data_IF_072419481388
#
_entry.id   IF_072419481388
#
_cell.length_a   1.000
_cell.length_b   1.000
_cell.length_c   1.000
_cell.angle_alpha   90.00
_cell.angle_beta   90.00
_cell.angle_gamma   90.00
#
_symmetry.space_group_name_H-M   'P 1'
#
loop_
_entity.id
_entity.type
_entity.pdbx_description
1 polymer ?
#
# COMPACT_ATOMS: atom_id res chain seq x y z
N UNK A 1 -13.77 -39.71 0.02
CA UNK A 1 -13.18 -38.83 -1.11
C UNK A 1 -12.89 -37.54 -0.16
N UNK A 2 -11.45 -37.44 -0.40
CA UNK A 2 -10.77 -36.43 0.03
C UNK A 2 -10.73 -35.45 -0.55
N UNK A 3 -10.60 -34.18 0.35
CA UNK A 3 -11.42 -32.79 -0.18
C UNK A 3 -9.69 -32.30 -0.57
N UNK A 4 -9.58 -32.11 -1.59
CA UNK A 4 -8.20 -31.40 -1.77
C UNK A 4 -8.32 -29.98 -1.51
N UNK A 5 -7.70 -29.24 -0.60
CA UNK A 5 -7.65 -27.88 -0.20
C UNK A 5 -6.46 -27.47 -1.37
N UNK A 6 -7.69 -26.32 -2.25
CA UNK A 6 -7.38 -25.55 -3.16
C UNK A 6 -6.27 -24.61 -2.42
N UNK A 7 -4.69 -24.44 -2.59
CA UNK A 7 -3.56 -23.46 -2.64
C UNK A 7 -4.74 -21.81 -3.52
N UNK A 8 -4.29 -21.54 -2.86
CA UNK A 8 -4.59 -19.72 -3.77
C UNK A 8 -3.27 -19.70 -4.90
N UNK A 9 -3.75 -19.40 -5.49
CA UNK A 9 -2.96 -19.42 -6.99
C UNK A 9 -1.59 -18.44 -6.60
N UNK A 10 -0.78 -19.46 -6.53
CA UNK A 10 0.90 -18.82 -6.61
C UNK A 10 0.72 -18.35 -7.69
N UNK A 11 0.48 -16.40 -8.20
CA UNK A 11 1.26 -15.90 -10.11
C UNK A 11 2.12 -16.84 -10.08
N UNK A 12 2.18 -17.53 -10.46
CA UNK A 12 3.58 -18.61 -11.22
C UNK A 12 3.34 -18.06 -13.18
N UNK A 13 3.82 -17.18 -13.40
CA UNK A 13 3.93 -17.17 -15.20
C UNK A 13 4.43 -18.41 -15.60
N UNK A 14 3.70 -18.69 -16.94
CA UNK A 14 4.58 -20.06 -17.07
C UNK A 14 5.63 -19.92 -17.67
N UNK A 15 7.06 -19.12 -17.16
CA UNK A 15 8.15 -19.05 -16.92
C UNK A 15 8.97 -18.24 -16.11
N UNK A 16 8.76 -18.28 -14.93
CA UNK A 16 9.22 -19.05 -14.01
C UNK A 16 10.53 -17.24 -13.59
N UNK A 17 9.85 -15.80 -14.32
CA UNK A 17 10.74 -14.62 -14.51
C UNK A 17 9.53 -13.96 -13.30
N UNK A 18 10.08 -13.23 -12.17
CA UNK A 18 9.38 -12.78 -11.04
C UNK A 18 8.80 -11.70 -12.21
N UNK A 19 7.47 -11.49 -11.96
CA UNK A 19 7.08 -10.00 -12.54
C UNK A 19 7.80 -9.18 -11.46
N UNK A 20 8.72 -8.20 -12.25
CA UNK A 20 9.33 -7.09 -11.45
C UNK A 20 8.19 -6.20 -11.37
N UNK A 21 7.63 -6.51 -9.92
CA UNK A 21 6.88 -5.33 -9.01
C UNK A 21 7.44 -3.81 -9.10
N UNK A 22 6.87 -3.07 -8.82
CA UNK A 22 6.87 -1.81 -9.27
C UNK A 22 6.36 -1.40 -7.60
N UNK A 23 7.02 -0.89 -6.87
CA UNK A 23 6.40 -0.14 -5.67
C UNK A 23 6.62 1.13 -5.68
N UNK A 24 5.30 2.76 -5.20
CA UNK A 24 5.67 3.73 -5.48
C UNK A 24 4.99 4.25 -3.87
N UNK A 25 5.54 5.32 -3.63
CA UNK A 25 5.52 6.08 -2.38
C UNK A 25 4.14 6.56 -2.42
N UNK A 26 3.54 6.66 -0.89
CA UNK A 26 2.16 7.35 -0.77
C UNK A 26 2.19 8.26 -0.69
N UNK A 27 2.99 9.36 -1.40
CA UNK A 27 2.71 10.51 -2.01
C UNK A 27 2.75 10.62 -3.53
N UNK A 28 3.13 9.54 -4.16
CA UNK A 28 3.48 9.41 -5.45
C UNK A 28 4.89 9.63 -6.12
N UNK A 29 5.90 9.98 -5.08
CA UNK A 29 6.55 11.21 -5.78
C UNK A 29 8.03 10.41 -6.39
N UNK A 30 8.15 9.05 -5.67
CA UNK A 30 9.19 7.96 -6.15
C UNK A 30 8.63 6.99 -6.17
N UNK A 31 9.28 6.00 -7.03
CA UNK A 31 9.07 4.29 -7.24
C UNK A 31 10.00 3.84 -7.18
N UNK A 32 10.36 2.65 -6.91
CA UNK A 32 11.69 1.35 -6.81
C UNK A 32 10.83 0.30 -7.50
N UNK A 33 12.05 -0.59 -8.01
CA UNK A 33 11.56 -1.95 -8.72
C UNK A 33 13.07 -2.29 -9.08
N UNK A 34 13.06 -3.52 -9.07
CA UNK A 34 14.45 -4.71 -9.24
C UNK A 34 14.03 -4.97 -10.72
N UNK A 35 15.16 -4.20 -11.52
CA UNK A 35 15.14 -3.99 -13.03
C UNK A 35 16.02 -5.10 -13.37
N UNK A 36 15.80 -6.12 -14.76
CA UNK A 36 16.65 -6.56 -15.27
C UNK A 36 17.79 -6.37 -15.73
N UNK A 37 19.04 -6.78 -16.27
CA UNK A 37 19.58 -6.31 -17.07
C UNK A 37 20.75 -7.67 -17.51
N UNK A 38 20.12 -8.16 -18.66
CA UNK A 38 20.39 -9.59 -18.78
C UNK A 38 19.59 -10.82 -18.19
N UNK A 39 20.94 -11.35 -17.63
CA UNK A 39 20.63 -12.57 -16.26
C UNK A 39 20.48 -12.17 -15.28
N UNK A 40 20.70 -10.54 -15.46
CA UNK A 40 21.09 -10.00 -13.56
C UNK A 40 19.81 -9.10 -13.04
N UNK A 41 19.79 -9.09 -12.23
CA UNK A 41 18.82 -8.08 -11.35
C UNK A 41 19.63 -6.73 -10.82
N UNK A 42 19.39 -5.56 -10.43
CA UNK A 42 19.51 -4.52 -9.85
C UNK A 42 18.33 -3.48 -9.12
N UNK A 43 18.45 -2.79 -8.08
CA UNK A 43 17.10 -2.13 -7.51
C UNK A 43 17.92 -0.52 -8.37
N UNK A 44 16.55 0.02 -9.39
CA UNK A 44 16.07 0.96 -9.75
C UNK A 44 14.97 1.99 -8.88
N UNK A 45 15.54 3.61 -8.55
CA UNK A 45 14.70 4.31 -8.49
C UNK A 45 14.16 5.19 -9.53
N UNK A 46 12.92 5.19 -9.50
CA UNK A 46 12.17 6.46 -10.34
C UNK A 46 11.81 7.50 -9.49
N UNK A 47 11.91 8.40 -10.39
CA UNK A 47 11.31 10.43 -9.82
C UNK A 47 10.21 10.13 -10.67
N UNK A 48 9.16 10.22 -10.26
CA UNK A 48 7.77 10.17 -11.00
C UNK A 48 7.39 12.17 -10.84
N UNK A 49 7.71 12.69 -9.75
CA UNK A 49 7.47 14.34 -10.12
C UNK A 49 8.48 14.66 -11.06
N UNK A 50 7.86 15.67 -11.57
CA UNK A 50 8.06 16.81 -12.04
C UNK A 50 8.05 16.71 -13.55
N UNK A 51 8.35 17.42 -14.68
CA UNK A 51 7.67 17.33 -16.27
C UNK A 51 7.69 15.90 -16.85
N UNK A 52 8.88 15.60 -16.54
CA UNK A 52 9.54 14.30 -17.06
C UNK A 52 9.71 12.99 -16.09
N UNK A 53 9.07 11.99 -15.96
CA UNK A 53 9.77 10.82 -14.72
C UNK A 53 10.95 10.58 -15.38
N UNK A 54 12.16 9.86 -14.29
CA UNK A 54 13.34 9.61 -14.67
C UNK A 54 13.49 8.37 -13.78
N UNK A 55 14.26 7.51 -14.54
CA UNK A 55 15.12 6.13 -13.47
C UNK A 55 16.32 6.29 -13.05
N UNK A 56 16.78 5.93 -11.85
CA UNK A 56 18.58 5.89 -11.78
C UNK A 56 18.79 4.67 -10.76
N UNK A 57 19.60 3.95 -12.11
CA UNK A 57 20.05 2.56 -11.68
C UNK A 57 21.07 2.71 -10.89
N UNK A 58 20.63 1.48 -9.61
CA UNK A 58 21.30 1.97 -8.10
C UNK A 58 21.88 0.44 -8.27
N UNK A 59 23.03 0.20 -9.22
CA UNK A 59 23.73 -1.41 -8.93
C UNK A 59 24.71 -1.29 -7.97
N UNK A 60 24.47 -2.56 -6.88
CA UNK A 60 25.23 -2.67 -6.19
C UNK A 60 26.55 -3.37 -6.57
N UNK A 61 27.59 -3.97 -6.07
CA UNK A 61 29.10 -4.31 -5.92
C UNK A 61 28.79 -6.01 -6.74
N UNK A 62 27.58 -6.37 -6.54
CA UNK A 62 26.99 -8.01 -6.58
C UNK A 62 25.46 -7.59 -7.56
N UNK A 63 25.19 -8.13 -8.62
CA UNK A 63 23.51 -8.85 -8.99
C UNK A 63 22.62 -8.90 -7.37
N UNK A 64 21.83 -8.28 -7.91
CA UNK A 64 20.88 -8.47 -6.32
C UNK A 64 20.12 -10.15 -7.05
N UNK A 65 19.39 -10.97 -6.22
CA UNK A 65 18.82 -12.06 -5.89
C UNK A 65 17.37 -11.75 -6.83
N UNK A 66 16.73 -12.50 -7.69
CA UNK A 66 15.29 -12.49 -7.78
C UNK A 66 13.96 -12.04 -6.37
N UNK A 67 14.44 -12.99 -5.12
CA UNK A 67 13.80 -12.32 -4.37
C UNK A 67 14.25 -11.16 -3.37
N UNK A 68 15.09 -10.14 -3.95
CA UNK A 68 15.18 -9.20 -2.89
C UNK A 68 14.27 -8.29 -3.43
N UNK A 69 13.81 -7.68 -2.00
CA UNK A 69 12.83 -6.95 -1.97
C UNK A 69 12.98 -5.41 -1.54
N UNK A 70 12.94 -4.70 -2.68
CA UNK A 70 12.56 -3.20 -2.79
C UNK A 70 11.58 -2.12 -2.66
N UNK A 71 12.17 -1.03 -2.08
CA UNK A 71 11.07 -0.48 -1.17
C UNK A 71 11.68 1.39 -1.37
N UNK A 72 10.94 2.58 -2.18
CA UNK A 72 11.02 3.96 -2.29
C UNK A 72 10.80 4.43 -1.12
N UNK A 73 11.97 5.60 -0.25
CA UNK A 73 11.52 5.98 1.02
C UNK A 73 11.43 7.52 -0.13
N UNK A 74 10.40 8.29 1.19
CA UNK A 74 10.21 9.55 0.45
C UNK A 74 11.14 10.81 0.27
N UNK A 75 12.17 10.53 1.21
CA UNK A 75 13.38 11.21 0.61
C UNK A 75 14.40 10.61 -0.62
N UNK A 76 13.42 9.99 -1.70
CA UNK A 76 14.14 9.28 -2.75
C UNK A 76 15.66 8.03 -2.45
N UNK A 77 15.50 7.75 -1.49
CA UNK A 77 16.51 6.75 -1.08
C UNK A 77 15.62 5.20 -1.65
N UNK A 78 16.17 4.22 -1.37
CA UNK A 78 15.57 2.88 -1.61
C UNK A 78 16.07 1.66 -0.86
N UNK A 79 15.33 1.76 0.12
CA UNK A 79 15.52 0.41 0.83
C UNK A 79 15.39 -0.90 0.20
N UNK A 80 16.43 -1.45 0.48
CA UNK A 80 16.57 -3.04 -0.60
C UNK A 80 16.57 -4.27 1.26
N UNK A 81 15.69 -4.97 1.04
CA UNK A 81 15.45 -6.25 1.59
C UNK A 81 16.34 -7.93 1.21
N UNK A 82 17.08 -8.21 1.57
CA UNK A 82 17.83 -9.25 1.19
C UNK A 82 17.70 -10.31 2.15
N UNK A 83 17.04 -11.70 1.63
CA UNK A 83 16.31 -12.50 2.30
C UNK A 83 17.35 -13.11 2.63
N UNK A 84 18.39 -13.65 3.28
CA UNK A 84 19.25 -15.16 3.60
C UNK A 84 19.22 -15.98 4.77
N UNK A 85 18.55 -17.50 4.24
CA UNK A 85 17.95 -18.46 4.89
C UNK A 85 16.87 -17.60 6.05
N UNK A 86 17.15 -17.63 7.25
CA UNK A 86 16.65 -17.08 8.57
C UNK A 86 17.21 -15.65 9.20
N UNK A 87 17.64 -15.43 8.14
CA UNK A 87 18.30 -13.73 8.20
C UNK A 87 17.97 -12.58 6.96
N UNK A 88 17.35 -12.00 7.28
CA UNK A 88 16.98 -10.58 6.42
C UNK A 88 17.72 -9.54 6.44
N UNK A 89 18.36 -8.97 5.51
CA UNK A 89 19.29 -7.57 6.04
C UNK A 89 18.94 -7.10 5.11
N UNK A 90 18.92 -5.66 5.55
CA UNK A 90 18.32 -4.62 5.14
C UNK A 90 19.43 -3.13 4.91
N UNK A 91 19.29 -2.79 3.88
CA UNK A 91 20.40 -1.42 3.53
C UNK A 91 19.22 -0.69 2.79
N UNK A 92 19.85 0.98 3.10
CA UNK A 92 19.27 1.89 2.37
C UNK A 92 20.53 2.36 0.75
N UNK A 93 20.14 2.23 -0.32
CA UNK A 93 20.86 2.72 -1.48
C UNK A 93 20.53 3.76 -1.82
N UNK A 94 21.41 4.62 -2.51
CA UNK A 94 21.48 6.46 -3.07
C UNK A 94 22.36 6.16 -3.90
N UNK A 95 22.13 7.26 -5.12
CA UNK A 95 23.09 7.59 -5.96
C UNK A 95 24.30 8.70 -5.32
N UNK A 96 25.28 8.32 -5.60
CA UNK A 96 26.20 9.26 -5.61
C UNK A 96 27.12 9.87 -6.39
N UNK A 97 26.65 10.19 -7.27
CA UNK A 97 27.21 10.89 -8.70
C UNK A 97 27.08 9.70 -9.45
N UNK A 98 28.48 9.55 -9.74
CA UNK A 98 28.34 8.08 -10.98
C UNK A 98 27.98 7.21 -10.64
N UNK A 99 28.47 6.71 -9.17
CA UNK A 99 27.82 5.38 -8.25
C UNK A 99 27.02 5.18 -7.67
N UNK A 100 26.31 4.14 -6.94
CA UNK A 100 25.57 3.87 -5.66
C UNK A 100 26.27 3.89 -4.29
N UNK A 101 26.05 4.63 -3.13
CA UNK A 101 25.71 4.48 -1.73
C UNK A 101 25.09 3.50 -1.38
N UNK A 102 25.56 2.81 -0.52
CA UNK A 102 24.92 1.75 0.59
C UNK A 102 25.18 2.10 2.01
N UNK A 103 23.87 2.16 3.08
CA UNK A 103 23.64 2.47 3.81
C UNK A 103 23.26 1.23 5.01
N UNK A 104 24.17 0.40 5.14
CA UNK A 104 23.28 -0.56 6.63
C UNK A 104 22.71 -0.56 7.32
N UNK A 105 21.76 -1.21 7.56
CA UNK A 105 20.80 -0.80 8.61
C UNK A 105 20.70 -1.59 9.43
N UNK A 106 20.85 -2.80 9.29
CA UNK A 106 21.46 -3.93 10.21
C UNK A 106 19.88 -5.43 9.55
N UNK A 107 19.47 -6.35 10.48
CA UNK A 107 19.47 -7.53 10.05
C UNK A 107 18.10 -7.65 11.09
N UNK A 108 17.06 -8.43 10.22
CA UNK A 108 16.13 -9.51 11.45
C UNK A 108 16.44 -10.58 11.26
N UNK A 109 16.61 -11.32 12.34
CA UNK A 109 16.69 -12.75 12.49
C UNK A 109 14.83 -13.30 12.59
N UNK A 110 14.80 -14.47 12.27
CA UNK A 110 13.29 -15.09 11.89
C UNK A 110 13.55 -16.43 11.93
N UNK A 111 14.07 -17.26 13.07
CA UNK A 111 14.53 -18.39 13.22
C UNK A 111 13.57 -19.80 13.27
N UNK A 112 12.89 -19.20 13.56
CA UNK A 112 11.41 -20.49 13.57
C UNK A 112 11.07 -20.61 12.18
N UNK A 113 11.20 -21.99 11.48
CA UNK A 113 10.87 -22.56 10.00
C UNK A 113 9.71 -22.24 9.99
N UNK A 114 9.78 -21.27 8.15
CA UNK A 114 8.44 -21.59 8.10
C UNK A 114 7.81 -20.00 8.21
N UNK A 115 8.57 -19.04 9.10
CA UNK A 115 8.40 -17.55 8.78
C UNK A 115 9.27 -17.20 7.85
N UNK A 116 8.17 -16.27 6.95
CA UNK A 116 8.35 -15.40 6.03
C UNK A 116 8.51 -14.03 6.46
N UNK A 117 9.75 -13.27 5.77
CA UNK A 117 9.55 -11.90 6.16
C UNK A 117 9.40 -10.92 4.88
N UNK A 118 8.12 -10.20 4.81
CA UNK A 118 7.95 -9.65 3.99
C UNK A 118 7.88 -7.79 3.95
N UNK A 119 8.25 -6.57 3.13
CA UNK A 119 8.29 -5.43 3.27
C UNK A 119 6.60 -5.29 3.01
N UNK A 120 6.30 -4.24 4.18
CA UNK A 120 4.92 -3.73 4.39
C UNK A 120 4.66 -2.44 3.46
N UNK A 121 3.68 -2.00 2.93
CA UNK A 121 3.77 -1.08 1.67
C UNK A 121 4.39 0.15 2.19
N UNK A 122 4.72 0.90 1.62
CA UNK A 122 5.08 2.44 1.63
C UNK A 122 4.35 2.77 2.84
N UNK A 123 5.08 3.46 3.96
CA UNK A 123 4.04 4.09 5.14
C UNK A 123 4.16 5.57 4.83
N UNK A 124 2.64 6.25 4.72
CA UNK A 124 2.65 7.82 4.80
C UNK A 124 3.88 8.41 5.37
N UNK A 125 4.02 9.72 4.55
CA UNK A 125 5.20 10.34 5.33
C UNK A 125 6.21 9.94 4.72
N UNK A 126 6.52 8.56 3.96
CA UNK A 126 7.51 7.88 3.42
C UNK A 126 9.12 8.44 4.31
N UNK A 127 9.14 8.66 5.49
CA UNK A 127 10.28 8.39 5.91
C UNK A 127 11.03 7.16 7.06
N UNK A 128 9.56 6.12 7.26
CA UNK A 128 10.13 5.06 7.71
C UNK A 128 9.28 4.30 6.44
N UNK A 129 9.77 2.09 7.39
CA UNK A 129 9.75 1.85 6.56
C UNK A 129 9.47 0.13 7.33
N UNK A 130 8.50 -0.75 7.03
CA UNK A 130 8.39 -1.69 7.81
C UNK A 130 8.51 -3.13 7.67
N UNK A 131 8.65 -3.83 8.20
CA UNK A 131 8.17 -5.61 7.42
C UNK A 131 7.37 -6.61 8.87
N UNK A 132 6.97 -7.53 7.61
CA UNK A 132 5.91 -8.30 8.60
C UNK A 132 6.53 -9.82 8.58
N UNK A 133 6.94 -10.01 9.73
CA UNK A 133 7.43 -11.87 10.07
C UNK A 133 6.01 -12.27 10.40
N UNK A 134 6.05 -13.49 9.63
CA UNK A 134 4.80 -14.18 9.48
C UNK A 134 5.35 -15.37 9.53
N UNK A 135 4.91 -16.04 11.29
CA UNK A 135 5.47 -16.77 11.41
C UNK A 135 4.14 -18.08 11.44
N UNK A 136 4.03 -19.12 11.75
CA UNK A 136 3.05 -20.21 11.78
C UNK A 136 1.61 -20.22 13.21
N UNK A 137 2.54 -19.78 14.16
CA UNK A 137 2.07 -19.24 15.40
C UNK A 137 1.57 -17.70 15.68
N UNK A 138 2.45 -17.08 15.56
CA UNK A 138 2.49 -15.66 15.24
C UNK A 138 3.27 -14.90 14.64
N UNK A 139 2.64 -13.52 14.17
CA UNK A 139 3.85 -12.68 13.28
C UNK A 139 4.04 -11.54 14.32
N UNK A 140 5.41 -10.58 13.71
CA UNK A 140 5.62 -9.38 14.59
C UNK A 140 5.67 -8.43 12.83
N UNK A 141 5.23 -7.37 13.61
CA UNK A 141 5.85 -6.11 12.68
C UNK A 141 7.16 -5.31 13.32
N UNK A 142 7.40 -5.01 12.47
CA UNK A 142 8.99 -4.53 12.46
C UNK A 142 9.29 -3.29 11.95
N UNK A 143 9.97 -2.00 12.23
CA UNK A 143 10.40 -0.65 11.93
C UNK A 143 11.80 -1.58 11.31
N UNK A 144 12.23 -1.24 10.03
CA UNK A 144 13.31 -1.42 9.22
C UNK A 144 14.19 -0.38 8.89
N UNK A 145 13.47 0.65 8.82
CA UNK A 145 14.16 2.03 8.28
C UNK A 145 13.41 3.40 8.77
N UNK A 146 14.00 4.10 9.28
CA UNK A 146 13.69 5.48 10.28
C UNK A 146 13.66 5.22 11.82
N UNK A 147 14.09 4.22 12.18
CA UNK A 147 14.67 4.42 13.83
C UNK A 147 16.00 4.50 13.80
N UNK A 148 15.96 4.85 15.60
CA UNK A 148 17.50 5.19 15.70
C UNK A 148 18.43 4.47 15.99
N UNK A 149 18.28 3.36 15.86
CA UNK A 149 19.50 1.75 16.25
C UNK A 149 19.25 0.37 15.20
N UNK A 150 18.64 1.02 13.91
CA UNK A 150 18.39 -0.09 13.07
C UNK A 150 17.04 -0.97 13.30
N UNK A 151 17.31 -2.13 13.01
CA UNK A 151 15.56 -2.80 13.63
C UNK A 151 15.06 -2.88 14.54
N UNK A 152 13.87 -2.70 14.32
CA UNK A 152 13.14 -2.79 15.64
C UNK A 152 11.82 -3.57 15.79
N UNK A 153 11.56 -4.32 16.61
CA UNK A 153 10.27 -4.99 16.49
C UNK A 153 9.04 -4.00 17.37
N UNK A 154 8.37 -4.03 16.64
CA UNK A 154 7.22 -3.09 17.36
C UNK A 154 6.16 -3.63 18.09
N UNK A 155 5.56 -4.92 17.10
CA UNK A 155 4.52 -5.26 17.66
C UNK A 155 4.42 -6.71 17.60
N UNK A 156 3.80 -7.73 18.15
CA UNK A 156 3.34 -9.09 18.15
C UNK A 156 2.02 -9.54 18.15
N UNK A 157 1.58 -10.59 17.05
CA UNK A 157 0.17 -10.52 16.69
C UNK A 157 -0.14 -12.05 16.57
N UNK A 158 -0.76 -12.63 17.99
CA UNK A 158 -0.85 -14.14 17.76
C UNK A 158 -1.51 -14.22 16.02
N UNK A 159 -1.50 -15.35 15.84
CA UNK A 159 -1.48 -15.89 14.73
C UNK A 159 -1.01 -15.56 13.63
N UNK A 160 -0.75 -16.34 11.91
CA UNK A 160 -0.44 -16.30 10.84
C UNK A 160 -1.06 -14.80 10.20
N UNK A 161 -0.30 -13.59 10.11
CA UNK A 161 -0.92 -12.64 9.68
C UNK A 161 -0.14 -12.64 7.79
N UNK A 162 -0.49 -11.76 7.08
CA UNK A 162 -0.41 -11.40 5.75
C UNK A 162 -1.47 -9.77 5.34
N UNK A 163 -0.52 -9.38 4.47
CA UNK A 163 -0.90 -8.19 3.71
C UNK A 163 -0.53 -7.14 4.81
N UNK A 164 -1.45 -5.79 4.72
CA UNK A 164 -0.64 -4.69 5.37
C UNK A 164 -1.49 -3.43 4.52
N UNK A 165 -2.07 -2.87 5.08
CA UNK A 165 -2.80 -1.67 4.61
C UNK A 165 -2.86 -0.58 5.63
N UNK A 166 -2.53 0.64 5.25
CA UNK A 166 -2.54 1.87 6.44
C UNK A 166 -3.67 2.23 6.44
N UNK A 167 -4.10 2.77 8.09
CA UNK A 167 -5.43 3.18 7.70
C UNK A 167 -5.63 5.12 8.28
N UNK A 168 -4.48 5.47 8.91
CA UNK A 168 -4.08 6.93 9.21
C UNK A 168 -2.96 7.49 8.22
N UNK A 169 -2.97 8.86 8.10
CA UNK A 169 -2.00 9.64 7.45
C UNK A 169 -0.76 9.69 8.28
N UNK A 170 -0.51 8.94 9.85
CA UNK A 170 0.44 9.18 10.26
C UNK A 170 1.56 7.67 10.60
N UNK A 171 1.16 6.80 9.67
CA UNK A 171 1.66 5.27 9.72
C UNK A 171 1.11 4.48 11.59
N UNK A 172 0.53 5.18 11.74
CA UNK A 172 0.59 4.79 13.48
C UNK A 172 -0.72 3.18 12.98
N UNK A 173 -2.04 3.31 12.72
CA UNK A 173 -2.72 2.19 12.45
C UNK A 173 -2.00 1.25 11.09
N UNK A 174 -2.08 0.17 11.53
CA UNK A 174 -2.03 -0.64 10.27
C UNK A 174 -2.69 -2.06 10.42
N UNK A 175 -3.44 -1.96 9.50
CA UNK A 175 -4.44 -2.81 9.03
C UNK A 175 -3.73 -4.26 8.38
N UNK A 176 -3.64 -5.56 9.19
CA UNK A 176 -3.03 -7.57 8.64
C UNK A 176 -4.45 -7.70 8.66
N UNK A 177 -4.10 -8.94 7.77
CA UNK A 177 -5.10 -10.15 7.66
C UNK A 177 -4.71 -11.21 8.45
N UNK A 178 -5.25 -11.71 9.58
CA UNK A 178 -4.82 -12.42 10.15
C UNK A 178 -5.64 -13.89 10.01
N UNK A 179 -4.46 -14.76 9.94
CA UNK A 179 -5.38 -16.18 10.19
C UNK A 179 -5.68 -16.97 11.84
N UNK A 180 -6.73 -17.34 12.21
CA UNK A 180 -6.63 -17.71 13.77
C UNK A 180 -7.96 -18.86 13.43
N UNK A 181 -7.76 -20.13 13.79
CA UNK A 181 -8.25 -21.22 14.18
C UNK A 181 -8.76 -21.41 12.51
N UNK A 182 -8.38 -21.33 11.22
CA UNK A 182 -8.28 -21.67 9.92
C UNK A 182 -9.55 -20.69 9.69
N UNK A 183 -9.53 -19.65 10.08
CA UNK A 183 -10.32 -18.27 9.54
C UNK A 183 -9.33 -17.25 9.52
N UNK A 184 -9.36 -16.08 7.82
CA UNK A 184 -8.64 -15.04 7.94
C UNK A 184 -10.02 -13.96 8.79
N UNK A 185 -9.26 -12.78 9.14
CA UNK A 185 -10.06 -11.41 9.67
C UNK A 185 -8.86 -10.43 10.02
N UNK A 186 -9.46 -9.40 9.32
CA UNK A 186 -8.70 -8.10 9.38
C UNK A 186 -8.38 -7.31 10.79
N UNK A 187 -7.17 -7.33 11.21
CA UNK A 187 -6.75 -6.72 12.45
C UNK A 187 -6.23 -5.41 12.00
N UNK A 188 -6.50 -4.35 13.50
CA UNK A 188 -5.84 -2.96 13.63
C UNK A 188 -4.95 -3.43 14.63
N UNK A 189 -3.52 -3.05 14.14
CA UNK A 189 -2.28 -2.96 15.50
C UNK A 189 -1.88 -1.30 15.33
N UNK A 190 -1.95 -1.18 16.67
CA UNK A 190 -1.88 0.48 16.89
C UNK A 190 0.24 0.28 17.05
N UNK A 191 0.64 0.39 16.58
CA UNK A 191 2.31 0.63 16.31
C UNK A 191 2.96 1.53 17.73
N UNK A 192 2.16 2.27 17.87
CA UNK A 192 2.87 2.97 19.61
C UNK A 192 2.38 2.45 20.52
N UNK A 193 1.50 1.46 20.57
CA UNK A 193 0.91 1.16 21.91
C UNK A 193 0.80 -0.35 21.73
N UNK A 194 1.74 -1.43 20.58
CA UNK A 194 1.61 -2.85 20.57
C UNK A 194 0.19 -3.26 20.53
N UNK A 195 -1.20 -2.06 20.42
CA UNK A 195 -2.80 -3.01 20.80
C UNK A 195 -2.99 -3.74 19.80
N UNK A 196 -3.20 -4.57 19.64
CA UNK A 196 -3.94 -5.92 18.65
C UNK A 196 -5.85 -5.26 19.14
N UNK A 197 -6.21 -4.88 17.86
CA UNK A 197 -7.97 -4.93 17.56
C UNK A 197 -8.49 -5.10 16.50
N UNK A 198 -9.49 -6.06 17.18
CA UNK A 198 -10.53 -6.29 15.52
C UNK A 198 -10.86 -5.09 14.80
N UNK A 199 -10.94 -5.41 13.56
CA UNK A 199 -11.53 -4.44 12.43
C UNK A 199 -12.57 -5.24 11.48
N UNK A 200 -12.34 -5.93 10.78
CA UNK A 200 -13.32 -6.95 9.82
C UNK A 200 -13.96 -7.81 10.68
N UNK A 201 -14.68 -8.53 10.45
CA UNK A 201 -15.60 -9.41 11.40
C UNK A 201 -17.29 -9.52 10.38
N UNK A 202 -16.91 -9.69 9.31
CA UNK A 202 -18.37 -9.35 8.25
C UNK A 202 -19.42 -10.36 8.85
N UNK A 203 -18.78 -11.76 8.81
CA UNK A 203 -19.87 -13.73 9.39
C UNK A 203 -18.78 -13.69 10.53
N UNK A 204 -19.20 -14.50 11.04
CA UNK A 204 -18.93 -15.20 11.99
C UNK A 204 -17.72 -16.56 11.39
N UNK A 205 -17.78 -17.01 10.17
CA UNK A 205 -17.58 -18.13 9.20
C UNK A 205 -17.15 -17.61 8.03
N UNK A 206 -16.72 -16.34 8.14
CA UNK A 206 -16.42 -16.08 6.68
C UNK A 206 -15.06 -15.88 6.60
N UNK A 207 -13.98 -15.20 5.48
CA UNK A 207 -12.55 -14.77 5.56
C UNK A 207 -12.87 -13.15 5.14
N UNK A 208 -12.73 -12.86 5.71
CA UNK A 208 -12.69 -11.36 5.63
C UNK A 208 -11.30 -10.44 5.66
N UNK A 209 -10.33 -9.96 4.35
CA UNK A 209 -9.57 -9.41 3.92
C UNK A 209 -9.73 -7.63 3.71
N UNK A 210 -8.86 -6.98 3.98
CA UNK A 210 -8.62 -5.54 3.82
C UNK A 210 -7.98 -5.30 2.91
N UNK A 211 -8.34 -4.75 1.25
CA UNK A 211 -7.57 -5.25 0.65
C UNK A 211 -6.62 -3.75 0.42
N UNK A 212 -7.20 -2.04 0.29
CA UNK A 212 -7.13 -1.05 0.48
C UNK A 212 -7.82 -0.27 1.40
N UNK A 213 -7.42 0.79 1.83
CA UNK A 213 -7.91 2.20 2.57
C UNK A 213 -7.51 3.42 1.91
N UNK A 214 -8.46 4.00 1.95
CA UNK A 214 -8.42 6.02 1.78
C UNK A 214 -8.00 6.39 3.04
N UNK A 215 -7.50 6.89 3.99
CA UNK A 215 -7.34 7.19 4.97
C UNK A 215 -8.36 8.89 5.42
N UNK A 216 -8.13 9.42 3.81
CA UNK A 216 -8.90 11.06 4.25
C UNK A 216 -10.59 10.31 3.85
N UNK A 217 -11.17 9.85 3.05
CA UNK A 217 -12.24 9.52 2.70
C UNK A 217 -12.74 8.46 4.39
N UNK A 218 -11.90 7.81 4.66
CA UNK A 218 -12.48 6.09 4.95
C UNK A 218 -12.62 5.67 3.90
N UNK A 219 -12.18 5.25 3.00
CA UNK A 219 -13.42 4.36 1.98
C UNK A 219 -12.22 2.91 1.99
N UNK A 220 -12.63 1.79 2.63
CA UNK A 220 -12.40 0.62 2.69
C UNK A 220 -12.32 -0.29 1.47
N UNK A 221 -11.95 -1.08 1.17
CA UNK A 221 -12.10 -2.43 -0.44
C UNK A 221 -11.51 -3.05 0.31
N UNK A 222 -12.56 -4.42 -0.02
CA UNK A 222 -12.59 -5.74 1.31
C UNK A 222 -12.81 -6.49 0.13
N UNK A 223 -11.60 -7.89 0.58
CA UNK A 223 -12.41 -9.02 -0.13
C UNK A 223 -13.01 -10.31 1.14
N UNK A 224 -14.33 -10.72 1.08
CA UNK A 224 -14.87 -11.37 1.27
C UNK A 224 -16.17 -12.88 1.23
N UNK A 225 -16.10 -13.76 1.52
CA UNK A 225 -16.78 -14.66 1.13
C UNK A 225 -18.40 -14.78 2.03
N UNK A 226 -18.43 -13.89 2.66
CA UNK A 226 -19.60 -13.80 3.93
C UNK A 226 -21.14 -13.74 2.95
N UNK A 227 -20.91 -13.22 1.81
CA UNK A 227 -22.32 -13.29 0.57
C UNK A 227 -22.63 -14.51 0.02
N UNK A 228 -21.45 -15.33 -0.09
CA UNK A 228 -20.97 -16.66 -0.58
C UNK A 228 -20.26 -17.71 -0.32
N UNK A 229 -20.50 -18.19 0.71
CA UNK A 229 -19.33 -18.94 1.54
C UNK A 229 -18.65 -19.70 0.56
N UNK A 230 -17.25 -19.80 0.41
CA UNK A 230 -16.21 -20.36 -0.43
C UNK A 230 -16.33 -19.30 -1.43
N UNK A 231 -16.44 -18.43 -1.81
CA UNK A 231 -16.21 -17.62 -3.11
C UNK A 231 -16.09 -16.46 -2.66
N UNK A 232 -14.76 -15.85 -3.27
CA UNK A 232 -14.73 -14.38 -2.71
C UNK A 232 -14.94 -13.37 -3.64
N UNK A 233 -15.23 -12.26 -2.66
CA UNK A 233 -15.80 -10.72 -3.16
C UNK A 233 -15.53 -9.99 -3.05
N UNK A 234 -15.60 -9.04 -4.14
CA UNK A 234 -15.09 -7.67 -3.39
C UNK A 234 -16.39 -7.13 -2.92
N UNK A 235 -15.51 -6.22 -2.20
CA UNK A 235 -16.66 -5.16 -1.47
C UNK A 235 -16.16 -3.77 -0.81
N UNK A 236 -16.53 -3.02 -0.38
CA UNK A 236 -16.81 -1.68 0.59
C UNK A 236 -17.15 -1.36 1.54
N UNK A 237 -16.43 -0.67 2.42
CA UNK A 237 -17.20 -0.05 3.78
C UNK A 237 -16.39 1.70 3.91
N UNK A 238 -16.46 2.07 5.21
CA UNK A 238 -16.45 3.11 5.53
C UNK A 238 -15.73 3.14 6.67
N UNK A 239 -14.37 3.62 7.11
CA UNK A 239 -13.93 3.13 8.26
C UNK A 239 -15.05 4.24 9.49
N UNK A 240 -15.14 3.62 10.41
CA UNK A 240 -15.65 4.12 11.18
C UNK A 240 -17.61 3.95 11.22
N UNK A 241 -18.20 3.74 10.17
CA UNK A 241 -19.62 3.90 9.72
C UNK A 241 -20.47 2.67 10.55
N UNK A 242 -21.28 2.89 10.76
CA UNK A 242 -22.41 1.47 11.33
C UNK A 242 -22.97 0.99 10.24
N UNK A 243 -22.81 1.62 8.87
CA UNK A 243 -23.62 0.64 7.69
C UNK A 243 -22.71 -0.53 6.98
N UNK A 244 -23.67 -1.46 6.97
CA UNK A 244 -22.98 -2.63 6.64
C UNK A 244 -22.16 -2.47 5.46
N UNK A 245 -20.97 -3.53 5.13
CA UNK A 245 -20.02 -3.52 3.97
C UNK A 245 -21.14 -4.30 2.76
N UNK A 246 -20.82 -3.29 1.74
CA UNK A 246 -21.77 -3.67 0.14
C UNK A 246 -20.49 -4.38 -0.71
N UNK A 247 -20.95 -5.42 -1.35
CA UNK A 247 -20.97 -6.09 -2.43
C UNK A 247 -21.56 -5.94 -3.86
N UNK A 248 -20.79 -4.93 -4.10
CA UNK A 248 -21.71 -4.56 -5.60
C UNK A 248 -21.32 -5.81 -6.90
N UNK A 249 -22.49 -6.28 -7.50
CA UNK A 249 -22.15 -6.77 -8.73
C UNK A 249 -21.55 -6.66 -9.75
N UNK A 250 -21.72 -5.21 -10.02
CA UNK A 250 -20.25 -4.90 -11.43
C UNK A 250 -19.11 -5.22 -10.82
N UNK A 251 -18.32 -5.35 -9.79
CA UNK A 251 -16.95 -5.77 -9.33
C UNK A 251 -16.84 -7.38 -9.38
N UNK A 252 -18.12 -8.42 -9.46
CA UNK A 252 -17.98 -9.57 -10.77
C UNK A 252 -17.87 -9.34 -11.90
N UNK A 253 -16.70 -9.66 -12.15
CA UNK A 253 -16.61 -9.94 -13.61
C UNK A 253 -16.06 -11.12 -14.22
N UNK A 254 -17.29 -11.75 -15.21
CA UNK A 254 -16.96 -13.37 -15.41
C UNK A 254 -15.75 -13.67 -16.02
N UNK A 255 -15.15 -14.73 -16.02
CA UNK A 255 -13.66 -15.17 -15.60
C UNK A 255 -12.32 -14.11 -15.68
N UNK A 256 -12.98 -13.22 -15.02
CA UNK A 256 -11.26 -12.11 -15.07
C UNK A 256 -11.06 -12.34 -13.17
N UNK A 257 -9.96 -12.01 -12.97
CA UNK A 257 -9.49 -12.01 -11.63
C UNK A 257 -9.63 -10.03 -11.54
N UNK A 258 -10.23 -9.72 -10.60
CA UNK A 258 -10.12 -8.20 -10.67
C UNK A 258 -9.37 -7.97 -9.27
N UNK A 259 -8.27 -7.10 -9.19
CA UNK A 259 -7.79 -6.65 -8.22
C UNK A 259 -7.61 -5.11 -8.09
N UNK A 260 -7.66 -4.93 -7.26
CA UNK A 260 -7.78 -2.96 -6.46
C UNK A 260 -6.08 -2.63 -6.39
N UNK A 261 -5.62 -1.35 -6.70
CA UNK A 261 -4.11 -1.18 -6.54
C UNK A 261 -4.21 0.03 -5.96
N UNK A 262 -5.21 0.81 -6.22
CA UNK A 262 -5.15 2.68 -5.69
C UNK A 262 -6.26 2.79 -5.51
N UNK A 263 -6.49 4.03 -4.35
CA UNK A 263 -7.81 4.60 -4.08
C UNK A 263 -7.53 6.07 -4.14
N UNK A 264 -8.09 6.92 -5.18
CA UNK A 264 -8.11 8.33 -5.10
C UNK A 264 -8.14 8.82 -3.78
N UNK A 265 -7.21 9.84 -3.33
CA UNK A 265 -7.43 10.46 -1.93
C UNK A 265 -8.63 11.17 -1.85
N UNK A 266 -9.08 11.48 -0.70
CA UNK A 266 -10.89 11.85 -0.43
C UNK A 266 -10.61 12.74 0.37
N UNK A 267 -9.67 13.68 0.33
CA UNK A 267 -9.97 14.59 0.97
C UNK A 267 -11.01 16.17 1.12
N UNK A 268 -11.62 16.17 -0.46
CA UNK A 268 -12.93 16.70 -0.33
C UNK A 268 -14.05 15.87 -1.00
N UNK A 269 -13.49 14.65 -1.31
CA UNK A 269 -15.04 13.88 -1.47
C UNK A 269 -15.60 12.71 -0.62
N UNK A 270 -16.72 12.18 -0.69
CA UNK A 270 -16.88 11.68 -0.03
C UNK A 270 -16.34 10.20 -0.43
N UNK A 271 -16.51 8.70 0.84
CA UNK A 271 -16.00 7.55 0.30
C UNK A 271 -16.46 6.96 -1.36
N UNK A 272 -18.10 7.34 -1.68
CA UNK A 272 -18.99 7.17 -2.07
C UNK A 272 -18.33 7.58 -3.57
N UNK A 273 -17.95 8.61 -3.63
CA UNK A 273 -17.07 9.55 -4.93
C UNK A 273 -15.85 9.26 -5.15
N UNK A 274 -15.19 8.43 -4.19
CA UNK A 274 -13.39 8.17 -4.48
C UNK A 274 -13.31 6.86 -5.23
N UNK A 275 -12.45 7.40 -6.48
CA UNK A 275 -12.57 6.52 -7.58
C UNK A 275 -11.54 5.81 -7.45
N UNK A 276 -11.61 4.13 -7.30
CA UNK A 276 -10.65 2.95 -7.24
C UNK A 276 -10.35 2.62 -8.43
N UNK A 277 -8.94 2.22 -8.68
CA UNK A 277 -7.68 1.62 -9.69
C UNK A 277 -8.11 0.09 -9.72
N UNK A 278 -8.29 -0.36 -10.55
CA UNK A 278 -8.46 -2.27 -10.64
C UNK A 278 -7.96 -2.67 -11.52
N UNK A 279 -6.69 -3.92 -11.15
CA UNK A 279 -5.94 -4.73 -12.74
C UNK A 279 -7.20 -5.53 -12.50
N UNK A 280 -7.63 -5.62 -14.02
CA UNK A 280 -8.43 -6.91 -14.29
C UNK A 280 -7.67 -8.09 -15.39
N UNK A 281 -7.41 -8.90 -15.08
CA UNK A 281 -6.81 -9.98 -15.29
C UNK A 281 -7.63 -11.25 -16.24
N UNK A 282 -7.75 -11.06 -17.21
CA UNK A 282 -8.33 -12.50 -18.43
C UNK A 282 -8.29 -13.30 -19.00
N UNK A 283 -8.71 -13.80 -19.93
CA UNK A 283 -8.50 -14.65 -21.16
C UNK A 283 -7.68 -14.21 -21.81
N UNK A 284 -7.97 -12.89 -22.22
CA UNK A 284 -7.31 -12.36 -23.30
C UNK A 284 -5.95 -10.98 -22.63
N UNK A 285 -5.60 -11.41 -21.25
CA UNK A 285 -4.65 -10.08 -21.20
C UNK A 285 -5.11 -9.42 -19.70
N UNK A 286 -4.23 -8.52 -19.86
CA UNK A 286 -4.49 -7.50 -18.52
C UNK A 286 -5.01 -6.24 -18.95
N UNK A 287 -6.20 -5.44 -18.05
CA UNK A 287 -6.26 -4.24 -18.32
C UNK A 287 -6.36 -3.44 -17.32
N UNK A 288 -7.20 -1.98 -17.45
CA UNK A 288 -7.26 -1.17 -16.17
C UNK A 288 -8.81 -0.51 -16.45
N UNK A 289 -9.20 -1.21 -15.19
CA UNK A 289 -10.36 -0.79 -14.36
C UNK A 289 -10.44 0.16 -14.12
N UNK A 290 -11.71 1.45 -13.72
CA UNK A 290 -11.57 2.30 -13.08
C UNK A 290 -13.40 2.19 -12.62
N UNK A 291 -13.94 2.23 -11.12
CA UNK A 291 -14.71 2.35 -10.65
C UNK A 291 -15.10 3.81 -9.54
N UNK A 292 -16.13 3.58 -9.02
CA UNK A 292 -16.40 4.28 -7.83
C UNK A 292 -17.45 3.72 -7.20
N UNK A 293 -17.91 3.84 -5.56
CA UNK A 293 -18.47 3.00 -5.05
C UNK A 293 -20.10 3.93 -5.57
N UNK A 294 -20.17 4.92 -6.23
CA UNK A 294 -21.34 5.35 -6.52
C UNK A 294 -21.92 5.03 -7.92
N UNK A 295 -21.39 4.60 -8.59
CA UNK A 295 -21.44 3.53 -9.79
C UNK A 295 -21.72 2.69 -10.06
N UNK A 296 -22.36 2.04 -10.58
CA UNK A 296 -23.41 0.68 -11.04
C UNK A 296 -22.06 0.13 -12.03
N UNK A 297 -20.96 0.46 -12.55
CA UNK A 297 -20.30 -0.22 -13.34
C UNK A 297 -18.68 0.17 -13.46
N UNK A 298 -18.33 -0.90 -13.98
CA UNK A 298 -16.56 -0.72 -13.89
C UNK A 298 -16.61 -0.33 -15.52
N UNK A 299 -15.47 1.21 -15.63
CA UNK A 299 -15.26 1.42 -16.46
C UNK A 299 -13.68 0.35 -17.15
N UNK A 300 -13.37 0.62 -18.40
CA UNK A 300 -12.76 -0.58 -19.00
C UNK A 300 -11.89 0.33 -19.46
N UNK A 301 -10.47 0.42 -19.46
CA UNK A 301 -9.33 1.02 -20.27
C UNK A 301 -8.50 0.49 -20.74
N UNK A 302 -7.50 0.85 -21.70
CA UNK A 302 -6.79 0.22 -22.00
C UNK A 302 -5.28 0.22 -20.80
N UNK A 303 -4.49 -0.86 -20.99
CA UNK A 303 -3.04 -0.51 -20.13
C UNK A 303 -2.19 -0.22 -21.05
N UNK A 304 -1.29 0.99 -20.57
CA UNK A 304 -0.34 1.05 -21.49
C UNK A 304 1.12 0.21 -21.55
N UNK A 305 1.57 0.06 -22.88
CA UNK A 305 2.44 -0.92 -23.33
C UNK A 305 3.46 -1.29 -22.19
N UNK A 306 3.46 -2.28 -21.57
CA UNK A 306 4.83 -2.18 -20.78
C UNK A 306 4.77 -1.89 -19.51
N UNK A 307 3.20 -1.68 -18.90
CA UNK A 307 2.99 -1.12 -17.78
C UNK A 307 3.72 -2.40 -16.85
N UNK A 308 3.50 -1.83 -15.62
CA UNK A 308 4.00 -2.29 -14.15
C UNK A 308 2.72 -2.65 -13.24
N UNK A 309 2.50 -3.88 -14.25
CA UNK A 309 1.22 -4.20 -13.73
C UNK A 309 1.11 -4.61 -12.13
N UNK A 310 -0.62 -3.90 -11.66
CA UNK A 310 -1.07 -3.38 -10.64
C UNK A 310 0.12 -2.32 -9.72
N UNK A 311 1.10 -1.77 -10.18
CA UNK A 311 1.61 -0.53 -9.76
C UNK A 311 0.89 0.51 -10.70
N UNK A 312 0.64 1.78 -9.42
CA UNK A 312 -0.55 3.03 -10.06
C UNK A 312 -0.58 3.69 -8.74
N UNK A 313 -0.98 4.89 -8.95
CA UNK A 313 -1.30 6.32 -8.25
C UNK A 313 -2.41 7.23 -8.50
N UNK A 314 -3.69 7.35 -7.98
CA UNK A 314 -4.23 8.45 -8.51
C UNK A 314 -3.91 10.01 -7.52
N UNK A 315 -4.06 10.75 -8.55
CA UNK A 315 -4.07 12.03 -7.82
C UNK A 315 -4.83 12.48 -7.41
N UNK A 316 -4.73 13.48 -6.06
CA UNK A 316 -6.20 14.31 -5.47
C UNK A 316 -7.42 14.68 -6.75
N UNK A 317 -6.72 14.87 -8.13
CA UNK A 317 -7.57 16.17 -9.16
C UNK A 317 -8.10 14.68 -9.79
N UNK A 318 -8.20 13.26 -9.20
CA UNK A 318 -8.70 12.54 -10.38
C UNK A 318 -7.96 12.19 -11.72
N UNK A 319 -6.33 11.92 -11.50
CA UNK A 319 -6.07 11.11 -12.92
C UNK A 319 -5.47 9.76 -11.79
N UNK A 320 -5.45 9.16 -12.85
CA UNK A 320 -4.47 7.48 -12.75
C UNK A 320 -3.54 7.57 -13.47
N UNK A 321 -2.11 7.74 -12.41
CA UNK A 321 -0.64 7.48 -13.11
C UNK A 321 -0.41 6.12 -13.05
N UNK A 322 0.15 6.28 -14.04
CA UNK A 322 0.59 4.16 -14.03
C UNK A 322 1.85 4.37 -14.65
N UNK A 323 2.81 3.76 -14.07
CA UNK A 323 4.39 3.02 -14.30
C UNK A 323 4.12 2.33 -15.53
N UNK A 324 5.15 2.48 -16.60
CA UNK A 324 5.44 1.60 -17.53
C UNK A 324 6.95 1.86 -18.06
N UNK A 325 7.14 0.40 -18.58
CA UNK A 325 8.76 0.76 -19.24
C UNK A 325 8.59 -0.58 -20.51
N UNK A 326 9.03 0.78 -21.58
CA UNK A 326 9.46 -0.13 -22.41
C UNK A 326 10.56 0.30 -23.03
N UNK A 327 11.05 -1.13 -24.56
CA UNK A 327 12.46 -0.84 -24.59
C UNK A 327 12.90 0.66 -25.36
N UNK A 328 12.14 1.17 -26.02
CA UNK A 328 12.34 2.93 -26.22
C UNK A 328 11.69 3.60 -25.15
N UNK A 329 10.69 3.69 -23.93
CA UNK A 329 11.27 4.35 -22.87
C UNK A 329 11.34 3.84 -21.56
N UNK A 330 12.36 3.69 -20.81
CA UNK A 330 12.41 2.67 -19.77
C UNK A 330 12.26 3.17 -18.87
N UNK A 331 11.99 4.14 -18.44
CA UNK A 331 11.10 4.53 -17.74
C UNK A 331 9.72 6.12 -18.03
N UNK A 332 8.49 5.63 -17.83
CA UNK A 332 7.26 6.42 -18.54
C UNK A 332 6.09 6.74 -17.23
N UNK A 333 5.27 7.20 -17.28
CA UNK A 333 4.15 7.21 -17.05
C UNK A 333 3.00 7.90 -17.66
N UNK A 334 1.98 7.25 -18.05
CA UNK A 334 1.05 6.98 -18.36
C UNK A 334 -0.37 7.66 -17.44
N UNK A 335 -0.93 9.10 -17.85
CA UNK A 335 -1.95 9.50 -17.07
C UNK A 335 -3.15 9.26 -17.78
N UNK A 336 -4.46 8.70 -17.21
CA UNK A 336 -5.41 8.25 -17.50
C UNK A 336 -6.72 9.12 -16.36
N UNK A 337 -7.58 9.96 -16.94
CA UNK A 337 -8.06 10.69 -17.01
C UNK A 337 -9.04 10.16 -16.66
N UNK A 338 -10.02 9.62 -14.77
CA UNK A 338 -10.95 9.35 -14.82
C UNK A 338 -12.51 9.97 -15.03
N UNK A 339 -12.95 10.40 -16.54
CA UNK A 339 -14.45 11.10 -16.80
C UNK A 339 -15.14 10.91 -15.45
N UNK A 340 -15.60 12.14 -14.87
CA UNK A 340 -16.71 12.22 -13.81
C UNK A 340 -17.49 12.39 -14.60
N UNK A 341 -18.61 11.07 -14.36
CA UNK A 341 -19.90 10.66 -14.49
C UNK A 341 -20.75 11.98 -14.68
N UNK A 342 -21.25 12.64 -15.65
CA UNK A 342 -22.06 13.63 -15.91
C UNK A 342 -23.28 13.28 -14.94
N UNK A 343 -23.68 13.92 -13.90
CA UNK A 343 -24.82 13.81 -13.38
C UNK A 343 -25.37 14.92 -13.44
N UNK A 344 -26.13 14.62 -14.36
CA UNK A 344 -27.71 15.08 -15.15
C UNK A 344 -27.13 16.45 -16.01
N UNK A 345 -27.24 15.92 -17.47
CA UNK A 345 -27.08 16.52 -18.84
C UNK A 345 -29.13 16.56 -18.65
N UNK A 346 -29.59 17.35 -18.38
CA UNK A 346 -30.89 17.29 -18.69
C UNK A 346 -31.20 17.63 -20.04
N UNK A 347 -31.35 16.25 -20.84
CA UNK A 347 -31.59 17.07 -22.12
C UNK A 347 -32.58 18.12 -22.18
N UNK A 348 -32.42 18.92 -23.06
CA UNK A 348 -33.38 19.75 -23.73
C UNK A 348 -34.14 19.22 -24.52
N UNK A 349 -35.69 19.15 -23.70
CA UNK A 349 -36.59 18.69 -24.95
C UNK A 349 -36.99 19.23 -26.01
N UNK A 350 -37.03 18.28 -27.10
CA UNK A 350 -37.34 18.60 -28.48
C UNK A 350 -38.31 18.55 -28.43
N UNK A 351 -38.77 19.61 -29.13
CA UNK A 351 -40.31 20.42 -29.53
C UNK A 351 -39.83 19.75 -31.03
N UNK A 352 -40.63 18.72 -31.36
CA UNK A 352 -40.97 19.18 -32.71
C UNK A 352 -42.00 19.54 -33.24
N UNK A 353 -41.35 20.81 -34.79
CA UNK A 353 -42.34 21.40 -35.29
C UNK A 353 -41.49 20.92 -36.92
N UNK A 354 -42.37 20.31 -37.50
CA UNK A 354 -41.86 20.62 -38.86
C UNK A 354 -42.58 21.56 -39.79
N UNK A 355 -42.00 22.17 -40.61
CA UNK A 355 -42.33 23.13 -41.45
C UNK A 355 -41.54 22.62 -42.72
N UNK A 356 -41.93 22.43 -43.90
CA UNK A 356 -41.00 22.37 -45.43
C UNK A 356 -40.65 23.82 -45.72
N UNK A 357 -40.15 23.42 -47.39
CA UNK A 357 -38.99 23.65 -48.03
C UNK A 357 -39.13 25.27 -48.70
N UNK A 358 -38.56 26.43 -48.98
CA UNK A 358 -38.67 27.43 -49.97
C UNK A 358 -37.00 28.18 -50.43
N UNK A 359 -36.72 27.85 -51.17
CA UNK A 359 -35.26 28.23 -51.69
C UNK A 359 -35.56 29.94 -51.87
N UNK A 360 -34.07 30.12 -51.87
CA UNK A 360 -33.03 30.81 -52.74
C UNK A 360 -32.07 31.55 -52.10
N UNK A 361 -31.55 31.20 -53.69
CA UNK A 361 -29.61 31.33 -53.82
C UNK A 361 -29.78 33.42 -53.49
N UNK A 362 -28.58 33.60 -52.94
CA UNK A 362 -28.05 34.62 -53.04
C UNK A 362 -26.97 34.66 -52.88
N UNK A 363 -25.73 35.15 -54.06
CA UNK A 363 -24.35 35.26 -54.04
C UNK A 363 -23.56 36.63 -53.73
N UNK A 364 -22.82 36.98 -53.13
CA UNK A 364 -22.11 38.06 -53.12
C UNK A 364 -21.08 37.85 -52.42
N UNK A 365 -20.11 37.88 -53.62
CA UNK A 365 -17.89 38.12 -53.13
C UNK A 365 -17.66 39.68 -52.28
N UNK A 366 -16.74 39.95 -52.29
CA UNK A 366 -16.15 40.23 -51.32
C UNK A 366 -15.17 41.64 -50.82
N UNK A 367 -14.98 42.10 -50.06
CA UNK A 367 -14.66 43.13 -49.47
C UNK A 367 -13.03 43.32 -48.71
N UNK A 368 -11.97 43.29 -49.31
CA UNK A 368 -10.51 43.39 -48.83
C UNK A 368 -10.31 44.34 -47.77
N UNK A 369 -9.72 44.34 -46.76
CA UNK A 369 -8.91 45.89 -46.29
C UNK A 369 -7.84 45.16 -45.35
N UNK A 370 -6.70 45.29 -46.00
CA UNK A 370 -4.97 45.83 -45.99
C UNK A 370 -4.91 46.46 -44.27
N UNK A 371 -4.54 46.07 -43.26
CA UNK A 371 -4.36 47.14 -42.07
C UNK A 371 -2.76 46.28 -41.45
N UNK A 372 -1.36 46.81 -42.05
CA UNK A 372 -0.18 46.60 -41.43
C UNK A 372 -0.39 47.46 -40.18
N UNK A 373 0.52 47.64 -39.12
CA UNK A 373 1.01 48.39 -37.72
C UNK A 373 2.21 47.44 -37.46
N UNK A 374 3.30 47.63 -37.82
CA UNK A 374 4.02 47.39 -37.22
C UNK A 374 5.03 48.55 -35.61
N UNK A 375 6.39 47.88 -35.15
CA UNK A 375 6.39 47.85 -33.74
C UNK A 375 7.02 48.74 -33.57
N UNK A 376 6.69 49.19 -31.87
CA UNK A 376 7.55 49.76 -30.90
C UNK A 376 8.60 49.27 -30.23
N UNK A 377 9.87 48.92 -30.30
CA UNK A 377 10.77 48.36 -29.18
C UNK A 377 11.02 49.68 -28.06
N UNK A 378 11.32 49.37 -27.10
CA UNK A 378 11.99 49.96 -26.02
C UNK A 378 12.56 48.94 -25.13
N UNK A 379 14.25 49.05 -25.05
CA UNK A 379 15.18 48.67 -24.51
C UNK A 379 15.49 49.27 -23.75
N UNK A 380 16.22 48.24 -22.38
CA UNK A 380 16.37 48.40 -21.30
C UNK A 380 17.00 47.54 -20.47
N UNK A 381 18.49 48.13 -20.62
CA UNK A 381 19.59 47.47 -19.90
C UNK A 381 19.85 48.11 -18.38
N UNK A 382 20.46 47.30 -16.95
CA UNK A 382 20.41 47.57 -16.20
C UNK A 382 21.35 46.53 -15.76
N UNK A 383 22.71 47.17 -15.33
CA UNK A 383 23.98 46.22 -15.29
C UNK A 383 24.37 46.59 -13.93
N UNK A 384 25.39 45.80 -13.19
CA UNK A 384 25.47 45.25 -11.91
C UNK A 384 25.98 45.57 -10.84
N UNK A 385 24.93 45.29 -9.56
CA UNK A 385 26.34 45.92 -8.36
C UNK A 385 26.93 45.14 -7.69
N UNK A 386 28.17 45.16 -8.05
CA UNK A 386 29.11 44.10 -6.69
C UNK A 386 29.49 44.71 -5.55
N UNK A 387 29.21 44.24 -4.90
CA UNK A 387 29.94 43.95 -3.06
C UNK A 387 30.91 42.98 -2.67
N UNK A 388 31.71 42.93 -2.75
CA UNK A 388 32.91 41.90 -2.52
C UNK A 388 33.17 42.62 -0.50
N UNK A 389 33.37 41.34 0.28
CA UNK A 389 33.26 41.30 1.86
C UNK A 389 34.23 40.23 1.76
N UNK A 390 35.33 40.61 2.08
CA UNK A 390 36.15 39.29 2.55
C UNK A 390 36.87 39.57 4.04
N UNK A 391 36.39 38.67 4.87
CA UNK A 391 36.98 38.65 6.01
C UNK A 391 36.84 37.12 6.84
N UNK A 392 39.10 37.18 7.04
CA UNK A 392 39.66 36.21 7.14
C UNK A 392 39.98 36.01 8.42
N UNK A 393 40.74 34.86 8.84
CA UNK A 393 40.37 34.04 10.08
C UNK A 393 40.82 34.47 11.48
N UNK A 394 40.17 33.78 11.98
CA UNK A 394 40.92 33.72 13.71
C UNK A 394 41.21 32.11 14.53
N UNK A 395 42.19 32.25 14.79
CA UNK A 395 42.31 30.62 15.02
C UNK A 395 42.50 30.47 16.78
N UNK A 396 41.90 29.49 17.06
CA UNK A 396 42.40 29.23 18.69
C UNK A 396 42.81 27.72 19.28
N UNK A 397 44.09 27.49 19.26
CA UNK A 397 44.60 26.36 20.00
C UNK A 397 44.51 26.09 21.31
N UNK A 398 43.67 25.35 21.89
CA UNK A 398 43.80 24.95 23.23
C UNK A 398 44.36 23.51 23.61
N UNK A 399 45.22 23.04 23.59
CA UNK A 399 45.60 21.63 24.10
C UNK A 399 45.46 21.88 25.40
N UNK A 400 45.14 20.38 26.16
CA UNK A 400 45.60 19.70 27.59
C UNK A 400 44.92 18.76 27.67
N UNK A 401 45.61 17.72 27.86
CA UNK A 401 45.32 16.37 28.15
C UNK A 401 46.33 16.56 29.49
N UNK A 402 46.25 14.60 30.30
CA UNK A 402 45.84 14.19 30.34
C UNK A 402 45.59 13.42 31.94
N UNK A 403 45.14 12.71 32.52
CA UNK A 403 45.21 11.98 34.30
C UNK A 403 44.00 11.50 34.44
N UNK A 404 43.98 10.33 35.13
CA UNK A 404 43.62 9.70 36.31
C UNK A 404 42.70 8.12 36.04
N UNK A 405 43.52 7.30 36.11
CA UNK A 405 43.08 5.52 36.74
C UNK A 405 42.71 5.68 37.94
N UNK A 406 41.54 5.11 38.30
CA UNK A 406 41.22 4.08 39.58
C UNK A 406 40.25 3.29 39.31
N UNK A 407 40.19 2.15 39.48
CA UNK A 407 40.52 0.92 40.35
C UNK A 407 38.85 0.17 40.55
N UNK A 408 38.75 -0.82 40.03
CA UNK A 408 37.74 -1.54 41.23
C UNK A 408 37.72 -2.08 42.38
N UNK A 409 36.57 -2.03 42.20
CA UNK A 409 35.96 -2.75 43.58
C UNK A 409 34.78 -3.80 43.41
N UNK A 410 34.97 -5.32 43.39
CA UNK A 410 33.91 -6.47 44.04
C UNK A 410 34.09 -6.41 45.48
N UNK A 411 33.51 -6.82 46.18
CA UNK A 411 32.89 -7.59 46.42
C UNK A 411 31.18 -7.76 46.70
N UNK A 412 30.47 -8.89 47.25
CA UNK A 412 30.85 -10.59 47.42
C UNK A 412 29.32 -11.40 47.52
N UNK A 413 29.97 -12.46 47.41
CA UNK A 413 28.53 -13.84 47.90
C UNK A 413 27.87 -13.76 48.81
N UNK A 414 26.83 -13.77 48.57
CA UNK A 414 25.90 -14.78 49.90
C UNK A 414 24.18 -14.96 48.92
N UNK A 415 24.20 -16.19 48.44
CA UNK A 415 23.86 -17.75 49.32
C UNK A 415 22.48 -17.67 50.13
N UNK A 416 21.62 -17.74 49.56
CA UNK A 416 20.05 -17.79 50.38
C UNK A 416 19.29 -19.28 49.47
N UNK A 417 19.30 -20.48 49.75
CA UNK A 417 18.42 -21.25 49.59
C UNK A 417 17.33 -20.96 50.68
N UNK A 418 16.18 -21.22 49.83
CA UNK A 418 14.61 -21.88 50.45
C UNK A 418 13.88 -22.59 49.95
N UNK A 419 13.59 -23.73 49.57
CA UNK A 419 12.51 -24.23 49.20
C UNK A 419 11.81 -24.72 50.78
N UNK A 420 11.16 -25.72 50.74
CA UNK A 420 9.74 -26.34 50.31
C UNK A 420 8.51 -25.51 50.87
N UNK A 421 7.28 -25.69 50.43
CA UNK A 421 6.10 -26.97 50.79
C UNK A 421 5.59 -27.53 49.92
N UNK A 422 5.20 -28.79 49.93
CA UNK A 422 3.85 -28.97 49.24
C UNK A 422 2.50 -29.60 50.02
N UNK A 423 1.70 -29.14 50.13
CA UNK A 423 0.26 -29.42 50.35
C UNK A 423 -0.75 -29.80 49.17
N UNK A 424 -1.35 -31.64 49.13
CA UNK A 424 -2.29 -31.87 48.32
C UNK A 424 -3.53 -31.40 49.01
N UNK A 425 -4.63 -31.03 48.00
CA UNK A 425 -5.71 -31.02 48.42
C UNK A 425 -6.51 -31.65 47.64
N UNK A 426 -7.37 -33.16 47.51
CA UNK A 426 -8.08 -33.69 47.12
C UNK A 426 -9.19 -33.35 47.41
N UNK A 427 -10.51 -33.11 46.78
CA UNK A 427 -11.86 -33.10 47.04
C UNK A 427 -12.44 -33.55 45.47
N UNK A 428 -12.60 -35.05 45.27
CA UNK A 428 -13.98 -35.45 44.98
C UNK A 428 -15.21 -35.29 45.08
N UNK A 429 -16.58 -35.73 44.02
CA UNK A 429 -17.84 -35.59 44.30
C UNK A 429 -18.37 -34.06 43.43
N UNK A 430 -19.30 -34.80 42.57
CA UNK A 430 -20.76 -36.01 42.22
C UNK A 430 -20.32 -35.77 40.62
N UNK A 431 -21.29 -37.28 40.56
CA UNK A 431 -22.04 -37.38 39.13
C UNK A 431 -23.45 -37.19 39.34
N UNK A 432 -23.81 -36.22 37.70
CA UNK A 432 -25.74 -36.59 37.59
C UNK A 432 -25.11 -36.63 36.18
N UNK A 433 -25.74 -37.74 36.19
CA UNK A 433 -26.01 -38.11 34.40
C UNK A 433 -27.40 -37.51 34.17
N UNK A 434 -27.65 -36.45 33.11
CA UNK A 434 -28.76 -35.75 32.85
C UNK A 434 -28.68 -36.44 31.06
N UNK A 435 -29.51 -37.52 30.16
CA UNK A 435 -29.56 -37.55 29.32
C UNK A 435 -30.47 -36.78 28.19
N UNK A 436 -29.94 -35.68 27.70
CA UNK A 436 -30.96 -34.83 26.95
C UNK A 436 -30.73 -35.25 25.32
N UNK A 437 -31.98 -36.12 24.68
CA UNK A 437 -32.19 -36.08 23.34
C UNK A 437 -31.81 -34.96 22.57
N UNK A 438 -31.16 -35.14 21.32
CA UNK A 438 -30.75 -34.09 20.46
C UNK A 438 -32.10 -34.38 19.74
N UNK A 439 -32.63 -32.52 19.23
CA UNK A 439 -33.27 -32.16 18.59
C UNK A 439 -33.28 -31.90 17.31
N UNK A 440 -33.08 -32.83 16.62
CA UNK A 440 -33.15 -32.45 15.11
C UNK A 440 -33.81 -30.90 14.38
N UNK A 441 -32.88 -30.42 13.31
CA UNK A 441 -33.66 -29.01 12.95
C UNK A 441 -33.64 -27.77 13.18
N UNK A 442 -32.65 -26.91 13.43
CA UNK A 442 -32.57 -25.66 12.85
C UNK A 442 -31.74 -25.52 11.82
N UNK A 443 -32.56 -24.78 11.16
CA UNK A 443 -31.22 -24.60 9.56
C UNK A 443 -30.50 -23.50 9.96
N UNK A 444 -29.97 -23.38 9.26
CA UNK A 444 -28.61 -22.03 9.09
C UNK A 444 -29.31 -20.58 9.18
N UNK A 445 -29.85 -20.12 10.50
CA UNK A 445 -30.25 -18.84 10.62
C UNK A 445 -28.54 -18.08 9.85
N UNK A 446 -29.36 -17.10 9.25
CA UNK A 446 -28.39 -16.37 8.24
C UNK A 446 -27.59 -15.57 9.38
N UNK A 447 -26.37 -15.48 9.16
CA UNK A 447 -25.50 -14.67 9.49
C UNK A 447 -26.18 -13.34 9.44
N UNK A 448 -26.21 -12.43 10.75
CA UNK A 448 -26.64 -10.80 10.66
C UNK A 448 -25.00 -10.25 10.32
N UNK A 449 -25.17 -9.24 9.29
CA UNK A 449 -23.75 -8.58 8.99
C UNK A 449 -23.54 -7.88 10.19
N UNK A 450 -22.36 -7.90 10.43
CA UNK A 450 -22.09 -7.12 11.91
C UNK A 450 -21.45 -5.74 11.70
N UNK A 451 -22.09 -4.42 11.76
CA UNK A 451 -21.38 -3.11 11.96
C UNK A 451 -19.93 -2.80 11.97
N UNK A 452 -19.01 -1.71 11.25
CA UNK A 452 -17.93 -2.08 11.18
C UNK A 452 -17.82 -0.85 12.51
N UNK A 453 -18.63 -0.26 13.42
CA UNK A 453 -18.17 0.32 14.53
C UNK A 453 -18.26 -0.30 15.87
N UNK A 454 -18.47 -2.12 15.78
CA UNK A 454 -18.34 -2.67 16.91
C UNK A 454 -16.41 -2.91 16.85
N UNK A 455 -15.98 -2.74 15.83
CA UNK A 455 -14.28 -2.08 16.06
C UNK A 455 -13.92 -0.74 16.63
N UNK A 456 -13.31 -1.20 17.88
CA UNK A 456 -12.84 -0.32 18.94
C UNK A 456 -12.41 1.37 18.19
N UNK A 457 -12.09 1.79 16.67
CA UNK A 457 -11.82 2.98 16.38
C UNK A 457 -12.69 3.81 16.04
N UNK A 458 -14.14 3.76 16.45
CA UNK A 458 -15.19 5.22 16.48
C UNK A 458 -14.79 6.11 17.66
N UNK A 459 -13.87 5.76 18.64
CA UNK A 459 -13.05 6.80 19.41
C UNK A 459 -11.86 7.57 19.33
N UNK A 460 -11.04 7.09 17.92
CA UNK A 460 -9.92 7.14 17.41
C UNK A 460 -9.98 8.80 16.59
N UNK A 461 -10.97 8.58 15.66
CA UNK A 461 -10.89 9.67 14.55
C UNK A 461 -11.34 11.19 15.04
N UNK A 462 -11.83 11.19 16.41
CA UNK A 462 -12.08 12.74 17.05
C UNK A 462 -10.82 12.97 18.01
N UNK A 463 -10.14 13.88 17.34
CA UNK A 463 -8.75 14.77 17.98
C UNK A 463 -8.34 15.12 16.80
#
# INVERSE_FOLDING_TARGET
>A
MTACAIEPPSTSGADGVPEAGCVITADGAYAARLAPAGDCWFPERWTLDGPEPYAVPLPGNQPEEPGTGVQPMGDGRVLVHRPSASRHLFSLLYPTGPGTGELPLGAVECPEPGTRLALLPPAPGGARAYALASGPRSSAVWLVAGGAFGPERLAEVPGRCSGGVWLDGTGRLLAIDRELGGRTKTVVVDLERAVVSPLLQIAEDSDDRLLLADPDSGLLLISSDAPSPGQERLGWGVLGSTLPVRFPECLRLPDCVVTPFAIQPGQVLTPENCAVGLRVDGAFGTWVGTWRPAERRVRHLPAPEGWLAGAGVWTPEGVLRLPYATRTTPCGVSDLVAARGNAGAMEPGGSSGAAGPGGSAGVAEPGGSTGAAEPGGSTGAAEPGGNTGAAGPGGNTGAAGPGGSARATEPDRSAGMAEPDRSAGIAEADRSAGMAVPSRNAGPVPARPVPLQQAPLGRLVTN
#
